data_IF_366163978570
#
_entry.id   IF_366163978570
#
_cell.length_a   1.000
_cell.length_b   1.000
_cell.length_c   1.000
_cell.angle_alpha   90.00
_cell.angle_beta   90.00
_cell.angle_gamma   90.00
#
_symmetry.space_group_name_H-M   'P 1'
#
loop_
_entity.id
_entity.type
_entity.pdbx_description
1 polymer ?
#
# COMPACT_ATOMS: atom_id res chain seq x y z
N UNK A 1 -13.19 11.04 8.45
CA UNK A 1 -12.35 12.10 7.77
C UNK A 1 -11.88 12.34 6.64
N UNK A 2 -11.86 11.64 5.76
CA UNK A 2 -11.71 11.16 4.20
C UNK A 2 -12.80 11.93 3.42
N UNK A 3 -14.02 11.53 4.38
CA UNK A 3 -15.21 12.40 3.73
C UNK A 3 -15.78 13.43 3.58
N UNK A 4 -14.93 14.18 5.23
CA UNK A 4 -14.92 15.55 5.44
C UNK A 4 -14.49 16.48 4.94
N UNK A 5 -13.19 16.03 4.30
CA UNK A 5 -11.81 17.09 4.36
C UNK A 5 -11.27 16.28 3.34
N UNK A 6 -11.28 16.18 2.26
CA UNK A 6 -10.94 15.24 0.80
C UNK A 6 -10.05 16.54 0.42
N UNK A 7 -10.90 18.03 0.16
CA UNK A 7 -10.71 18.81 -0.61
C UNK A 7 -8.80 19.28 0.59
N UNK A 8 -9.06 19.45 1.62
CA UNK A 8 -7.84 20.02 2.26
C UNK A 8 -6.50 18.90 2.32
N UNK A 9 -6.65 17.86 2.60
CA UNK A 9 -5.80 16.47 2.48
C UNK A 9 -4.88 16.06 1.31
N UNK A 10 -5.91 16.87 -0.18
CA UNK A 10 -5.57 16.46 -1.33
C UNK A 10 -4.93 17.63 -2.03
N UNK A 11 -4.73 18.85 -1.03
CA UNK A 11 -4.32 20.22 -1.86
C UNK A 11 -2.67 20.19 -0.67
N UNK A 12 -1.56 19.46 -0.88
CA UNK A 12 -0.86 19.58 -0.89
C UNK A 12 0.17 20.20 -1.63
N UNK A 13 0.36 21.40 -1.41
CA UNK A 13 1.79 22.11 -2.03
C UNK A 13 2.97 21.36 -2.17
N UNK A 14 3.64 21.04 -3.03
CA UNK A 14 5.21 20.46 -2.97
C UNK A 14 6.11 21.13 -2.34
N UNK A 15 6.86 20.33 -1.25
CA UNK A 15 7.40 21.51 -0.22
C UNK A 15 8.79 22.50 -0.97
N UNK A 16 8.62 22.01 -2.32
CA UNK A 16 9.76 22.70 -2.87
C UNK A 16 9.04 24.03 -3.70
N UNK A 17 7.71 24.50 -4.12
CA UNK A 17 7.08 25.56 -4.50
C UNK A 17 6.43 26.45 -3.65
N UNK A 18 6.78 28.02 -3.96
CA UNK A 18 6.17 28.90 -3.26
C UNK A 18 5.20 29.43 -4.31
N UNK A 19 4.17 28.62 -4.26
CA UNK A 19 2.91 28.47 -5.14
C UNK A 19 1.63 28.42 -3.62
N UNK A 20 0.16 29.23 -3.90
CA UNK A 20 -0.34 28.95 -3.67
C UNK A 20 -1.04 27.48 -3.59
N UNK A 21 -1.36 27.26 -2.73
CA UNK A 21 -2.18 25.68 -3.00
C UNK A 21 -2.42 25.29 -4.26
N UNK A 22 -1.87 24.86 -4.97
CA UNK A 22 -2.67 24.41 -6.46
C UNK A 22 -2.61 23.03 -5.97
N UNK A 23 -4.25 22.67 -6.12
CA UNK A 23 -4.86 21.50 -6.00
C UNK A 23 -4.79 20.49 -7.60
N UNK A 24 -4.00 19.77 -7.60
CA UNK A 24 -3.47 18.41 -8.19
C UNK A 24 -4.11 17.22 -8.17
N UNK A 25 -4.90 17.01 -8.74
CA UNK A 25 -5.42 15.38 -8.65
C UNK A 25 -4.18 14.65 -8.43
N UNK A 26 -4.05 13.36 -7.26
CA UNK A 26 -3.56 12.30 -7.15
C UNK A 26 -2.77 11.19 -8.45
N UNK A 27 -1.29 11.16 -8.55
CA UNK A 27 -1.27 10.20 -9.51
C UNK A 27 -2.41 9.22 -10.03
N UNK A 28 -2.84 8.94 -9.01
CA UNK A 28 -3.85 7.78 -9.21
C UNK A 28 -5.43 8.06 -9.36
N UNK A 29 -5.76 8.56 -9.25
CA UNK A 29 -6.80 9.52 -9.92
C UNK A 29 -6.78 10.27 -11.26
N UNK A 30 -5.39 10.37 -11.94
CA UNK A 30 -5.33 11.20 -13.60
C UNK A 30 -5.21 9.64 -13.83
N UNK A 31 -4.55 8.33 -13.43
CA UNK A 31 -4.89 6.95 -13.74
C UNK A 31 -6.17 6.35 -13.94
N UNK A 32 -7.07 6.73 -13.49
CA UNK A 32 -8.84 6.47 -13.56
C UNK A 32 -9.41 7.41 -14.67
N UNK A 33 -8.47 8.49 -14.72
CA UNK A 33 -9.09 9.65 -16.19
C UNK A 33 -9.69 11.02 -15.58
N UNK A 34 -9.14 11.36 -13.93
CA UNK A 34 -8.99 12.77 -13.87
C UNK A 34 -8.26 13.38 -14.71
N UNK A 35 -8.40 14.76 -14.97
CA UNK A 35 -7.66 15.35 -16.03
C UNK A 35 -6.43 15.88 -14.75
N UNK A 36 -4.95 15.52 -15.77
CA UNK A 36 -3.91 16.10 -15.00
C UNK A 36 -3.32 15.15 -16.07
N UNK A 37 -2.04 15.73 -15.64
CA UNK A 37 -0.31 15.06 -15.93
C UNK A 37 0.16 14.02 -14.74
N UNK A 38 0.28 12.85 -15.46
CA UNK A 38 1.22 11.79 -14.48
C UNK A 38 2.55 12.46 -14.30
N UNK A 39 2.64 12.55 -12.85
CA UNK A 39 4.18 13.04 -12.72
C UNK A 39 5.40 12.05 -13.33
N UNK A 40 6.35 12.88 -13.57
CA UNK A 40 7.64 11.75 -13.96
C UNK A 40 8.31 10.69 -12.71
N UNK A 41 8.57 9.63 -13.15
CA UNK A 41 9.16 8.91 -11.90
C UNK A 41 9.82 8.81 -10.71
N UNK A 42 10.78 9.81 -11.10
CA UNK A 42 11.49 10.69 -10.28
C UNK A 42 11.11 10.88 -9.38
N UNK A 43 9.96 12.31 -9.35
CA UNK A 43 9.17 13.03 -9.03
C UNK A 43 8.38 12.01 -7.97
N UNK A 44 7.85 11.18 -8.18
CA UNK A 44 7.33 10.22 -7.34
C UNK A 44 8.13 8.99 -6.30
N UNK A 45 9.00 9.13 -6.55
CA UNK A 45 10.13 8.55 -5.60
C UNK A 45 10.79 9.58 -4.71
N UNK A 46 11.35 10.51 -5.00
CA UNK A 46 11.83 12.36 -4.10
C UNK A 46 10.10 12.77 -3.65
N UNK A 47 9.22 12.26 -3.75
CA UNK A 47 7.70 12.92 -3.03
C UNK A 47 7.73 14.48 -3.62
N UNK A 48 8.21 14.83 -5.02
CA UNK A 48 8.07 15.99 -5.59
C UNK A 48 6.27 15.92 -6.32
N UNK A 49 5.31 15.71 -5.51
CA UNK A 49 4.17 15.08 -5.97
C UNK A 49 2.94 15.49 -4.79
N UNK A 50 1.58 16.01 -5.78
CA UNK A 50 0.18 15.81 -5.25
C UNK A 50 0.17 14.63 -4.05
N UNK A 51 -0.42 14.07 -2.57
CA UNK A 51 -0.76 13.21 -1.94
C UNK A 51 -1.14 13.40 -0.52
N UNK A 52 -1.21 12.59 0.45
CA UNK A 52 -1.52 12.76 1.51
C UNK A 52 -0.52 12.96 2.21
N UNK A 53 0.12 13.53 3.48
CA UNK A 53 0.67 13.71 4.28
C UNK A 53 1.35 12.20 4.53
N UNK A 54 2.66 11.88 4.58
CA UNK A 54 3.03 10.34 4.93
C UNK A 54 3.43 9.86 3.73
N UNK A 55 2.24 9.95 2.83
CA UNK A 55 2.85 9.04 1.10
C UNK A 55 3.90 9.26 0.44
N UNK A 56 4.14 11.14 0.56
CA UNK A 56 4.84 11.54 -0.30
C UNK A 56 5.68 10.82 -1.39
N UNK A 57 6.56 10.76 -0.12
CA UNK A 57 8.43 10.64 -0.21
C UNK A 57 8.67 8.79 0.01
N UNK A 58 8.81 8.10 -1.23
CA UNK A 58 9.21 7.04 -0.85
C UNK A 58 10.10 6.20 -0.65
N UNK A 59 11.62 6.50 -0.98
CA UNK A 59 12.60 6.83 -0.13
C UNK A 59 12.02 7.20 1.46
N UNK A 60 11.80 8.19 2.16
CA UNK A 60 11.65 7.95 3.56
C UNK A 60 11.03 6.47 4.11
N UNK A 61 10.05 6.29 3.24
CA UNK A 61 9.36 5.26 3.96
C UNK A 61 10.28 3.95 3.89
N UNK A 62 10.78 3.69 2.46
CA UNK A 62 12.06 2.66 2.23
C UNK A 62 12.94 2.54 3.59
N UNK A 63 13.49 3.87 3.65
CA UNK A 63 14.42 4.16 5.10
C UNK A 63 13.64 3.49 6.53
N UNK A 64 12.60 4.40 6.52
CA UNK A 64 11.59 3.71 7.93
C UNK A 64 11.68 2.39 7.62
N UNK A 65 11.58 1.43 6.21
CA UNK A 65 11.31 0.47 6.75
C UNK A 65 12.68 -0.69 6.59
N UNK A 66 13.59 -0.13 6.31
CA UNK A 66 15.03 -0.69 6.91
C UNK A 66 15.38 -0.62 8.04
N UNK A 67 15.04 0.20 9.06
CA UNK A 67 15.18 0.63 10.31
C UNK A 67 14.01 -0.51 11.05
N UNK A 68 13.24 -0.22 11.12
CA UNK A 68 12.31 -1.46 11.27
C UNK A 68 13.00 -2.81 10.95
N UNK A 69 13.26 -3.03 9.96
CA UNK A 69 14.13 -4.72 9.50
C UNK A 69 14.96 -4.80 10.62
N UNK A 70 15.86 -3.83 10.81
CA UNK A 70 17.28 -3.89 11.39
C UNK A 70 16.80 -4.11 12.57
N UNK A 71 16.18 -3.19 13.54
CA UNK A 71 15.84 -3.14 14.61
C UNK A 71 14.53 -4.72 15.17
N UNK A 72 14.53 -5.42 13.97
CA UNK A 72 13.44 -6.58 13.83
C UNK A 72 11.99 -6.43 14.56
N UNK A 73 11.93 -5.17 14.33
CA UNK A 73 9.97 -5.02 15.31
C UNK A 73 9.13 -5.45 13.99
N UNK A 74 9.46 -5.57 12.58
CA UNK A 74 8.84 -6.28 11.31
C UNK A 74 9.05 -7.46 10.95
N UNK A 75 8.42 -7.86 10.17
CA UNK A 75 8.66 -9.12 9.18
C UNK A 75 8.94 -8.64 7.79
N UNK A 76 10.06 -9.12 6.93
CA UNK A 76 9.87 -8.33 5.78
C UNK A 76 8.20 -9.59 4.65
N UNK A 77 8.51 -10.38 5.14
CA UNK A 77 7.63 -11.47 3.96
C UNK A 77 6.04 -10.38 4.16
N UNK A 78 5.31 -10.01 4.80
CA UNK A 78 4.16 -9.38 4.78
C UNK A 78 4.30 -8.42 3.58
N UNK A 79 5.28 -7.15 3.98
CA UNK A 79 5.25 -6.18 3.13
C UNK A 79 5.88 -6.19 1.99
N UNK A 80 7.08 -7.48 1.34
CA UNK A 80 7.47 -7.77 0.07
C UNK A 80 6.52 -8.85 -0.54
N UNK A 81 5.67 -9.18 0.13
CA UNK A 81 4.93 -10.00 -0.40
C UNK A 81 3.33 -9.19 -0.85
N UNK A 82 2.80 -8.27 -0.30
CA UNK A 82 2.13 -7.42 -0.57
C UNK A 82 2.68 -6.31 -1.84
N UNK A 83 3.54 -5.59 -1.49
CA UNK A 83 3.83 -4.57 -2.38
C UNK A 83 4.19 -5.75 -4.11
N UNK A 84 5.47 -6.48 -3.95
CA UNK A 84 5.54 -7.63 -5.11
C UNK A 84 4.58 -7.87 -5.51
N UNK A 85 3.06 -8.24 -4.84
CA UNK A 85 1.94 -9.10 -5.31
C UNK A 85 1.42 -8.20 -6.18
N UNK A 86 1.41 -6.46 -5.84
CA UNK A 86 0.16 -5.06 -6.21
C UNK A 86 0.86 -5.21 -7.71
N UNK A 87 2.57 -4.95 -7.65
CA UNK A 87 3.40 -4.94 -8.59
C UNK A 87 3.18 -6.03 -9.89
N UNK A 88 3.05 -7.32 -9.52
CA UNK A 88 2.73 -8.58 -10.80
C UNK A 88 1.51 -8.08 -11.11
N UNK A 89 0.40 -8.37 -10.32
CA UNK A 89 -0.90 -8.07 -10.78
C UNK A 89 -1.24 -7.05 -11.81
N UNK A 90 -0.79 -5.62 -11.32
CA UNK A 90 -0.94 -4.82 -12.12
C UNK A 90 -0.14 -4.70 -13.51
N UNK A 91 0.65 -5.30 -13.43
CA UNK A 91 1.76 -5.92 -14.32
C UNK A 91 1.12 -6.65 -15.74
N UNK A 92 0.11 -7.82 -15.17
CA UNK A 92 -0.34 -8.97 -15.62
C UNK A 92 -1.63 -8.15 -16.61
N UNK A 93 -2.60 -7.32 -14.98
CA UNK A 93 -3.35 -6.52 -16.10
C UNK A 93 -3.44 -5.49 -16.86
N UNK A 94 -2.51 -4.38 -16.69
CA UNK A 94 -2.15 -3.06 -17.73
C UNK A 94 -1.51 -3.20 -18.69
N UNK A 95 -0.61 -4.63 -18.56
CA UNK A 95 0.45 -5.23 -19.56
C UNK A 95 2.10 -4.12 -20.06
N UNK A 96 1.85 -3.38 -18.68
CA UNK A 96 2.73 -2.11 -18.76
C UNK A 96 3.71 -2.43 -17.41
N UNK A 97 5.00 -2.58 -17.22
CA UNK A 97 5.74 -2.03 -16.31
C UNK A 97 5.81 -0.89 -15.44
N UNK A 98 5.85 -0.17 -16.24
CA UNK A 98 5.74 1.45 -15.98
C UNK A 98 4.67 1.90 -15.26
N UNK A 99 3.02 1.23 -15.47
CA UNK A 99 1.94 1.30 -15.24
C UNK A 99 1.90 0.24 -13.79
N UNK A 100 2.44 -0.48 -13.78
CA UNK A 100 2.76 -1.36 -12.24
C UNK A 100 3.76 -0.65 -11.32
N UNK A 101 4.42 0.22 -11.68
CA UNK A 101 5.27 0.95 -10.62
C UNK A 101 4.57 2.39 -9.96
N UNK A 102 3.86 3.23 -11.40
CA UNK A 102 2.94 3.95 -10.65
C UNK A 102 1.77 3.36 -9.64
N UNK A 103 1.22 2.09 -10.02
CA UNK A 103 0.45 1.54 -8.80
C UNK A 103 0.96 0.94 -7.63
N UNK A 104 1.98 1.22 -7.38
CA UNK A 104 3.22 0.70 -5.87
C UNK A 104 3.40 2.34 -5.43
N UNK A 105 4.24 2.99 -6.43
CA UNK A 105 4.67 4.40 -5.94
C UNK A 105 3.31 5.23 -5.13
N UNK A 106 2.14 4.96 -6.13
CA UNK A 106 0.78 5.50 -6.29
C UNK A 106 0.18 5.59 -4.42
N UNK A 107 -0.66 6.31 -3.60
CA UNK A 107 -2.07 6.38 -2.88
C UNK A 107 -0.75 5.90 -1.98
N UNK A 108 -1.57 5.18 -0.47
CA UNK A 108 -0.88 4.33 0.22
C UNK A 108 -0.42 3.52 0.63
N UNK A 109 0.14 2.90 -0.75
CA UNK A 109 0.21 1.93 -0.72
C UNK A 109 1.42 1.12 -0.22
N UNK A 110 2.89 2.08 -0.08
CA UNK A 110 3.96 1.69 0.81
C UNK A 110 3.68 2.12 2.18
N UNK A 111 2.93 2.96 2.71
CA UNK A 111 2.78 3.53 4.04
C UNK A 111 2.11 2.12 4.66
N UNK A 112 1.34 1.52 3.81
CA UNK A 112 -0.01 0.55 4.23
C UNK A 112 0.62 -0.38 4.35
N UNK A 113 1.41 -1.15 3.42
CA UNK A 113 2.34 -2.18 3.66
C UNK A 113 3.14 -2.34 4.93
N UNK A 114 4.27 -1.03 4.91
CA UNK A 114 5.15 -1.09 5.45
C UNK A 114 4.67 -1.32 7.28
N UNK A 115 3.47 -0.11 7.58
CA UNK A 115 3.09 0.18 8.70
C UNK A 115 2.09 -0.22 8.98
N UNK A 116 1.05 -0.02 8.26
CA UNK A 116 -0.69 -0.96 8.52
C UNK A 116 -0.38 -2.24 8.70
N UNK A 117 0.06 -3.02 7.57
CA UNK A 117 -0.50 -4.23 7.26
C UNK A 117 0.60 -5.29 7.72
N UNK A 118 1.70 -4.49 9.27
CA UNK A 118 2.45 -5.75 9.53
C UNK A 118 2.35 -5.21 11.59
N UNK A 119 1.34 -4.91 11.44
CA UNK A 119 0.75 -4.13 13.14
C UNK A 119 0.50 -5.59 14.29
N UNK A 120 1.13 -5.72 14.93
CA UNK A 120 1.02 -7.04 15.69
C UNK A 120 -0.28 -7.98 16.17
N UNK A 121 -1.67 -6.87 16.03
CA UNK A 121 -2.36 -7.26 16.87
C UNK A 121 -3.43 -7.78 15.65
N UNK A 122 -3.53 -7.65 14.16
CA UNK A 122 -4.38 -8.00 13.23
C UNK A 122 -3.35 -8.88 12.59
N UNK A 123 -1.85 -8.77 12.30
CA UNK A 123 -1.15 -9.75 11.15
C UNK A 123 -1.22 -11.08 11.97
N UNK A 124 -1.48 -12.18 11.12
CA UNK A 124 -0.79 -13.73 11.17
C UNK A 124 0.60 -13.68 12.31
N UNK A 125 0.27 -14.92 13.49
CA UNK A 125 1.58 -15.10 13.54
C UNK A 125 2.98 -15.67 12.85
N UNK A 126 2.23 -16.90 11.81
CA UNK A 126 3.33 -17.42 11.18
C UNK A 126 4.25 -16.78 9.59
N UNK A 127 4.98 -17.08 9.22
CA UNK A 127 5.78 -16.79 8.21
C UNK A 127 4.98 -16.90 7.31
N UNK A 128 4.10 -18.03 6.82
CA UNK A 128 3.84 -18.47 5.57
C UNK A 128 2.02 -17.76 5.75
N UNK A 129 1.39 -17.43 6.77
CA UNK A 129 0.73 -16.92 6.91
C UNK A 129 0.73 -15.03 7.02
N UNK A 130 1.68 -14.63 7.23
CA UNK A 130 2.09 -13.48 6.86
C UNK A 130 2.34 -13.29 5.20
N UNK A 131 2.53 -14.25 4.16
CA UNK A 131 2.53 -13.83 2.91
C UNK A 131 1.44 -14.17 2.64
N UNK A 132 0.43 -15.02 3.18
CA UNK A 132 -0.84 -15.57 2.50
C UNK A 132 -1.58 -13.97 3.10
N UNK A 133 -1.71 -13.36 3.82
CA UNK A 133 -1.86 -12.47 4.51
C UNK A 133 -1.88 -11.25 3.35
N UNK A 134 -0.48 -10.62 3.38
CA UNK A 134 0.06 -10.27 2.37
C UNK A 134 -0.48 -10.37 0.89
N UNK A 135 -0.27 -11.51 0.28
CA UNK A 135 -0.94 -11.75 -1.01
C UNK A 135 -2.71 -11.31 -1.12
N UNK A 136 -3.47 -11.98 -0.17
CA UNK A 136 -4.01 -11.09 -0.16
C UNK A 136 -4.98 -9.67 0.01
N UNK A 137 -3.96 -8.79 0.44
CA UNK A 137 -4.16 -7.55 0.76
C UNK A 137 -3.92 -7.04 -0.98
N UNK A 138 -2.64 -7.85 -1.38
CA UNK A 138 -2.37 -7.44 -2.73
C UNK A 138 -3.62 -7.49 -3.53
N UNK A 139 -4.21 -8.70 -3.71
CA UNK A 139 -5.56 -9.02 -4.74
C UNK A 139 -6.60 -7.82 -4.71
N UNK A 140 -7.03 -7.87 -3.36
CA UNK A 140 -8.50 -6.79 -2.97
C UNK A 140 -8.08 -5.22 -3.12
N UNK A 141 -6.59 -5.00 -2.64
CA UNK A 141 -5.99 -3.79 -3.31
C UNK A 141 -6.28 -3.60 -4.79
N UNK A 142 -5.85 -4.46 -5.62
CA UNK A 142 -5.88 -4.31 -7.17
C UNK A 142 -7.47 -4.39 -7.69
N UNK A 143 -8.12 -5.59 -7.08
CA UNK A 143 -9.71 -4.94 -7.58
C UNK A 143 -10.22 -4.24 -6.93
N UNK A 144 -9.71 -3.60 -5.94
CA UNK A 144 -10.58 -2.14 -5.40
C UNK A 144 -9.90 -0.97 -6.30
N UNK A 145 -8.87 -1.02 -6.61
CA UNK A 145 -8.39 0.05 -7.61
C UNK A 145 -8.89 -0.21 -9.11
N UNK A 146 -9.03 -1.60 -9.66
CA UNK A 146 -9.67 -1.54 -10.57
C UNK A 146 -11.23 -1.23 -10.99
N UNK A 147 -12.37 -1.98 -10.16
CA UNK A 147 -13.38 -1.61 -9.75
C UNK A 147 -14.14 -1.15 -9.52
N UNK A 148 -13.34 -0.73 -8.09
CA UNK A 148 -14.10 0.41 -7.12
C UNK A 148 -14.03 1.96 -7.49
N UNK A 149 -15.01 2.59 -7.27
CA UNK A 149 -15.14 4.40 -7.12
C UNK A 149 -14.22 4.86 -6.53
N UNK A 150 -13.83 4.19 -5.60
CA UNK A 150 -12.37 5.18 -4.87
C UNK A 150 -11.03 4.78 -5.27
N UNK A 151 -9.81 5.77 -5.67
CA UNK A 151 -8.68 5.53 -6.26
C UNK A 151 -8.01 4.41 -5.37
N UNK A 152 -7.75 4.27 -3.88
CA UNK A 152 -6.92 3.82 -2.87
C UNK A 152 -7.14 2.22 -2.47
N UNK A 153 -8.05 2.31 -1.75
CA UNK A 153 -8.27 0.64 -1.66
C UNK A 153 -7.53 0.21 -0.52
N UNK A 154 -6.38 0.82 -0.22
CA UNK A 154 -5.20 0.05 0.82
C UNK A 154 -5.70 -0.18 1.51
N UNK A 155 -6.55 0.33 2.36
CA UNK A 155 -6.67 0.37 3.90
C UNK A 155 -8.33 -0.47 4.03
N UNK A 156 -8.74 -0.43 3.02
CA UNK A 156 -10.08 -1.58 2.90
C UNK A 156 -9.75 -2.34 2.80
N UNK A 157 -8.75 -2.86 1.80
CA UNK A 157 -8.02 -4.26 1.62
C UNK A 157 -7.58 -4.85 2.91
N UNK A 158 -6.40 -4.19 3.80
CA UNK A 158 -5.94 -4.27 5.16
C UNK A 158 -7.30 -4.81 6.28
N UNK A 159 -8.57 -4.13 6.11
CA UNK A 159 -9.22 -4.01 7.47
C UNK A 159 -10.09 -5.46 6.83
N UNK A 160 -10.20 -5.37 5.32
CA UNK A 160 -10.99 -6.95 4.99
C UNK A 160 -9.71 -7.79 5.38
N UNK A 161 -8.58 -7.81 5.14
CA UNK A 161 -8.02 -9.18 5.42
C UNK A 161 -7.61 -9.61 7.22
N UNK A 162 -7.64 -8.19 7.92
CA UNK A 162 -7.25 -8.22 9.09
C UNK A 162 -8.66 -9.22 9.72
N UNK A 163 -9.92 -8.98 9.21
CA UNK A 163 -11.01 -10.03 9.44
C UNK A 163 -10.70 -11.57 9.31
N UNK A 164 -10.18 -11.55 8.29
CA UNK A 164 -9.57 -12.65 8.15
C UNK A 164 -8.32 -13.51 8.82
N UNK A 165 -7.62 -12.78 9.50
CA UNK A 165 -6.74 -13.25 9.82
C UNK A 165 -6.75 -14.54 10.84
N UNK A 166 -7.51 -14.44 11.63
CA UNK A 166 -7.74 -15.59 12.37
C UNK A 166 -7.95 -16.68 11.72
N UNK A 167 -8.70 -16.82 10.90
CA UNK A 167 -8.87 -18.08 9.77
C UNK A 167 -7.44 -19.27 8.85
N UNK A 168 -6.50 -17.33 8.74
CA UNK A 168 -5.05 -17.54 7.97
C UNK A 168 -4.55 -18.47 8.96
N UNK A 169 -4.73 -17.65 10.32
CA UNK A 169 -3.89 -18.36 11.51
C UNK A 169 -4.11 -19.89 11.62
N UNK A 170 -5.16 -20.44 11.75
CA UNK A 170 -5.85 -21.53 12.15
C UNK A 170 -5.23 -22.40 11.13
N UNK A 171 -5.26 -22.00 9.14
CA UNK A 171 -4.76 -22.80 8.55
C UNK A 171 -3.58 -22.81 8.25
N UNK A 172 -2.70 -21.94 8.69
CA UNK A 172 -1.38 -22.07 8.77
C UNK A 172 -0.46 -22.49 9.79
N UNK A 173 -1.05 -22.71 10.95
CA UNK A 173 -0.38 -23.35 12.42
C UNK A 173 -0.10 -24.56 12.37
N UNK A 174 0.97 -24.79 12.58
CA UNK A 174 2.10 -25.63 13.11
C UNK A 174 1.07 -26.21 14.21
N UNK A 175 0.62 -27.57 13.95
CA UNK A 175 0.18 -28.46 15.01
C UNK A 175 1.16 -28.34 16.11
N UNK A 176 0.65 -28.39 17.66
CA UNK A 176 1.78 -28.59 19.03
C UNK A 176 1.96 -29.74 19.00
N UNK A 177 3.54 -30.45 19.24
CA UNK A 177 4.36 -31.18 19.45
C UNK A 177 3.40 -32.09 20.91
N UNK A 178 2.50 -33.15 20.32
CA UNK A 178 2.05 -33.94 21.08
C UNK A 178 0.25 -34.20 20.88
N UNK A 179 -0.17 -33.39 20.02
CA UNK A 179 -1.90 -34.05 19.48
C UNK A 179 -1.44 -35.11 18.34
N UNK A 180 -1.86 -36.22 19.11
CA UNK A 180 -1.64 -37.80 18.15
C UNK A 180 -3.15 -37.65 17.58
N UNK A 181 -3.69 -37.93 16.38
CA UNK A 181 -4.47 -38.43 15.45
C UNK A 181 -5.35 -38.62 16.12
#
# INVERSE_FOLDING_TARGET
MLIAFTDAMTKVGSIAVKADAVASPTPLAVMKGAEGTLPELLDMVLGLRGGAIGETCAIALLIGFAYLLIRRVITWHTTVVYVGGVFLLSWLIYGSAETALYQVLSGGLLIGAIFMATDYATTPTTNLGKAVFGLGCAVMTVIIRRLGAYPEGVSFSILFMNILSNFIDKLTRKKPLGEVK
#
